data_IF_898807275929
#
_entry.id   IF_898807275929
#
_cell.length_a   1.000
_cell.length_b   1.000
_cell.length_c   1.000
_cell.angle_alpha   90.00
_cell.angle_beta   90.00
_cell.angle_gamma   90.00
#
_symmetry.space_group_name_H-M   'P 1'
#
loop_
_entity.id
_entity.type
_entity.pdbx_description
1 polymer ?
#
# COMPACT_ATOMS: atom_id res chain seq x y z
N UNK A 1 -3.59 -9.88 8.81
CA UNK A 1 -4.16 -8.69 9.66
C UNK A 1 -5.66 -9.55 10.02
N UNK A 2 -6.05 -10.49 10.30
CA UNK A 2 -5.63 -10.62 12.06
C UNK A 2 -5.65 -9.17 13.22
N UNK A 3 -6.99 -9.49 12.70
CA UNK A 3 -7.52 -8.41 14.83
C UNK A 3 -8.86 -8.58 14.38
N UNK A 4 -9.52 -9.67 15.98
CA UNK A 4 -9.41 -9.53 17.23
C UNK A 4 -10.93 -8.94 17.30
N UNK A 5 -11.94 -9.65 17.85
CA UNK A 5 -12.92 -9.57 18.45
C UNK A 5 -13.45 -11.07 19.29
N UNK A 6 -12.84 -10.85 20.12
CA UNK A 6 -13.17 -12.38 21.19
C UNK A 6 -13.81 -11.58 22.47
N UNK A 7 -15.41 -11.27 22.51
CA UNK A 7 -16.43 -11.03 23.39
C UNK A 7 -16.11 -11.57 24.93
N UNK A 8 -15.45 -11.19 25.74
CA UNK A 8 -15.44 -11.96 27.20
C UNK A 8 -16.87 -11.93 28.08
N UNK A 9 -17.13 -13.09 28.43
CA UNK A 9 -18.45 -13.41 28.99
C UNK A 9 -18.06 -13.73 30.62
N UNK A 10 -17.89 -12.04 31.53
CA UNK A 10 -17.70 -12.14 32.60
C UNK A 10 -18.94 -12.99 33.58
N UNK A 11 -18.20 -14.13 33.94
CA UNK A 11 -19.16 -14.84 35.16
C UNK A 11 -19.53 -14.49 36.08
N UNK A 12 -20.07 -13.64 36.64
CA UNK A 12 -20.24 -12.75 38.44
C UNK A 12 -20.34 -14.27 39.04
N UNK A 13 -19.87 -15.13 39.97
CA UNK A 13 -20.46 -15.59 41.05
C UNK A 13 -19.95 -14.88 42.40
N UNK A 14 -21.25 -14.85 42.84
CA UNK A 14 -21.60 -14.18 44.34
C UNK A 14 -22.00 -15.63 45.33
N UNK A 15 -21.28 -15.15 46.70
CA UNK A 15 -21.09 -15.82 47.58
C UNK A 15 -22.15 -16.36 48.60
N UNK A 16 -22.79 -17.17 48.75
CA UNK A 16 -24.00 -17.73 49.33
C UNK A 16 -23.66 -17.47 51.28
N UNK A 17 -24.03 -16.10 51.68
CA UNK A 17 -24.04 -15.96 53.11
C UNK A 17 -25.33 -17.08 54.10
N UNK A 18 -24.75 -18.03 55.18
CA UNK A 18 -26.13 -18.17 55.51
C UNK A 18 -25.90 -18.03 57.06
N UNK A 19 -26.68 -16.78 57.43
CA UNK A 19 -26.75 -16.55 58.84
C UNK A 19 -27.36 -17.75 59.86
N UNK A 20 -27.11 -18.26 60.77
CA UNK A 20 -27.89 -19.11 61.64
C UNK A 20 -27.93 -18.23 62.98
N UNK A 21 -28.87 -17.68 63.05
CA UNK A 21 -29.55 -17.12 64.55
C UNK A 21 -30.57 -17.98 65.24
N UNK A 22 -29.43 -17.98 67.03
CA UNK A 22 -29.89 -19.01 67.57
C UNK A 22 -31.40 -18.86 68.26
N UNK A 23 -31.98 -19.84 68.98
CA UNK A 23 -33.16 -19.82 69.80
C UNK A 23 -32.70 -19.33 71.03
N UNK A 24 -34.01 -18.53 72.14
CA UNK A 24 -33.92 -18.28 73.45
C UNK A 24 -35.39 -17.59 73.38
N UNK A 25 -35.90 -18.38 74.07
CA UNK A 25 -37.40 -17.32 74.78
C UNK A 25 -38.35 -18.61 74.95
N UNK A 26 -38.18 -19.51 75.71
CA UNK A 26 -39.31 -20.15 77.19
C UNK A 26 -39.31 -19.17 78.09
N UNK A 27 -40.26 -18.86 78.38
CA UNK A 27 -40.45 -18.56 79.78
C UNK A 27 -41.60 -17.38 80.24
N UNK A 28 -43.03 -16.86 79.63
CA UNK A 28 -43.98 -16.02 79.90
C UNK A 28 -45.61 -16.79 79.68
N UNK A 29 -45.53 -17.68 80.12
CA UNK A 29 -46.39 -18.60 79.46
C UNK A 29 -47.94 -19.02 80.03
N UNK A 30 -47.56 -18.26 81.42
CA UNK A 30 -49.18 -18.52 82.45
C UNK A 30 -49.34 -17.34 82.79
N UNK A 31 -49.83 -15.98 82.37
CA UNK A 31 -50.40 -15.21 83.04
C UNK A 31 -51.70 -14.30 81.78
N UNK A 32 -50.92 -15.52 80.44
CA UNK A 32 -51.69 -14.50 79.78
C UNK A 32 -53.45 -15.33 79.51
N UNK A 33 -53.49 -16.49 79.84
CA UNK A 33 -54.78 -16.80 79.52
C UNK A 33 -55.65 -15.94 80.07
N UNK A 34 -56.08 -15.58 81.04
CA UNK A 34 -57.27 -14.37 81.82
C UNK A 34 -57.49 -13.31 80.90
N UNK A 35 -56.71 -12.72 80.47
CA UNK A 35 -56.50 -11.38 79.95
C UNK A 35 -57.15 -11.58 78.54
N UNK A 36 -56.67 -12.75 77.79
CA UNK A 36 -56.75 -13.25 76.61
C UNK A 36 -58.00 -14.00 76.66
N UNK A 37 -59.01 -14.14 77.76
CA UNK A 37 -60.60 -14.75 77.92
C UNK A 37 -61.28 -13.62 77.57
N UNK A 38 -60.87 -12.17 78.10
CA UNK A 38 -61.87 -11.35 78.42
C UNK A 38 -61.34 -10.23 76.89
N UNK A 39 -60.10 -10.01 76.13
CA UNK A 39 -59.88 -9.92 74.93
C UNK A 39 -60.35 -10.47 73.93
N UNK A 40 -61.03 -12.03 73.82
CA UNK A 40 -61.39 -12.81 73.18
C UNK A 40 -62.96 -12.33 73.11
N UNK A 41 -63.97 -12.19 73.89
CA UNK A 41 -64.80 -11.33 74.23
C UNK A 41 -65.16 -10.08 73.48
N UNK A 42 -64.03 -9.15 73.65
CA UNK A 42 -64.33 -8.23 73.75
C UNK A 42 -64.09 -7.75 71.71
N UNK A 43 -63.24 -9.10 71.45
CA UNK A 43 -62.63 -9.30 69.87
C UNK A 43 -64.05 -9.91 69.33
N UNK A 44 -64.71 -10.78 70.11
CA UNK A 44 -66.05 -11.38 69.48
C UNK A 44 -67.18 -10.21 69.33
N UNK A 45 -67.71 -9.17 70.14
CA UNK A 45 -68.08 -8.19 70.16
C UNK A 45 -67.93 -7.00 69.14
N UNK A 46 -66.60 -6.82 69.25
CA UNK A 46 -66.28 -5.92 67.59
C UNK A 46 -66.23 -6.86 66.20
N UNK A 47 -66.55 -7.90 66.19
CA UNK A 47 -65.97 -8.63 64.60
C UNK A 47 -66.81 -8.83 64.70
N UNK A 48 -67.89 -9.01 65.87
CA UNK A 48 -69.77 -9.15 65.04
C UNK A 48 -70.24 -7.55 64.91
N UNK A 49 -69.85 -6.36 65.33
CA UNK A 49 -70.54 -5.28 64.81
C UNK A 49 -69.71 -5.17 63.83
N UNK A 50 -67.97 -5.34 63.29
CA UNK A 50 -67.46 -5.05 62.01
C UNK A 50 -68.08 -5.71 60.50
N UNK A 51 -68.72 -7.15 61.10
CA UNK A 51 -69.74 -7.99 60.31
C UNK A 51 -70.73 -7.31 59.85
N UNK A 52 -71.38 -6.75 61.43
CA UNK A 52 -72.75 -6.24 60.50
C UNK A 52 -72.36 -5.06 59.92
N UNK A 53 -71.67 -4.06 59.95
CA UNK A 53 -71.67 -2.87 59.57
C UNK A 53 -70.89 -2.90 57.89
N UNK A 54 -69.98 -4.23 57.60
CA UNK A 54 -70.08 -4.50 56.86
C UNK A 54 -70.58 -5.31 55.66
N UNK A 55 -71.79 -5.83 55.93
CA UNK A 55 -73.26 -6.30 55.70
C UNK A 55 -74.26 -5.34 55.89
N UNK A 56 -73.98 -4.41 56.20
CA UNK A 56 -74.82 -2.97 56.13
C UNK A 56 -74.19 -2.22 54.76
N UNK A 57 -72.99 -2.22 55.01
CA UNK A 57 -72.72 -1.29 53.62
C UNK A 57 -72.08 -2.14 52.25
N UNK A 58 -72.56 -3.27 52.17
CA UNK A 58 -73.01 -4.28 50.94
C UNK A 58 -73.99 -4.07 50.35
N UNK A 59 -75.03 -3.78 51.13
CA UNK A 59 -76.44 -3.52 51.09
C UNK A 59 -76.91 -2.40 50.63
N UNK A 60 -76.41 -1.48 50.98
CA UNK A 60 -76.05 0.41 50.62
C UNK A 60 -75.64 0.55 49.95
N UNK A 61 -74.26 -0.30 48.89
CA UNK A 61 -74.07 -0.39 47.78
C UNK A 61 -74.29 -1.29 46.68
N UNK A 62 -74.92 -2.23 47.20
CA UNK A 62 -75.68 -2.80 46.29
C UNK A 62 -76.94 -2.17 45.44
N UNK A 63 -78.02 -1.79 46.81
CA UNK A 63 -79.04 -0.80 46.54
C UNK A 63 -78.81 0.50 45.53
N UNK A 64 -77.31 1.28 45.90
CA UNK A 64 -77.11 1.96 45.02
C UNK A 64 -76.46 1.99 43.89
N UNK A 65 -76.07 0.66 43.44
CA UNK A 65 -75.29 0.35 42.43
C UNK A 65 -76.96 -0.01 41.12
N UNK A 66 -77.68 -0.74 41.77
CA UNK A 66 -79.45 -0.67 41.02
C UNK A 66 -79.94 -0.01 40.53
N UNK A 67 -79.45 1.17 41.78
CA UNK A 67 -80.08 2.39 41.52
C UNK A 67 -80.06 3.12 40.33
N UNK A 68 -78.33 2.84 40.21
CA UNK A 68 -77.34 3.59 39.25
C UNK A 68 -77.52 2.85 37.64
N UNK A 69 -77.30 1.61 38.25
CA UNK A 69 -77.43 0.44 36.83
C UNK A 69 -79.16 1.01 36.01
N UNK A 70 -80.06 1.24 37.07
CA UNK A 70 -81.67 1.22 36.22
C UNK A 70 -81.83 2.87 35.53
N UNK A 71 -80.71 4.12 35.50
CA UNK A 71 -80.67 4.95 34.66
C UNK A 71 -80.50 4.41 33.07
N UNK A 72 -81.25 3.92 32.66
CA UNK A 72 -81.10 3.19 31.88
C UNK A 72 -81.05 3.88 30.66
N UNK A 73 -80.09 4.31 29.83
CA UNK A 73 -79.53 4.97 28.61
C UNK A 73 -80.62 4.40 27.98
N UNK A 74 -80.80 5.51 27.18
CA UNK A 74 -82.37 5.35 25.97
C UNK A 74 -81.73 4.42 25.06
N UNK A 75 -82.74 3.44 24.51
CA UNK A 75 -82.70 2.45 24.19
C UNK A 75 -82.18 3.01 22.40
N UNK A 76 -82.83 4.11 21.82
CA UNK A 76 -82.61 5.23 20.82
C UNK A 76 -80.69 5.19 21.12
N UNK A 77 -80.48 5.56 22.14
CA UNK A 77 -78.91 6.12 22.32
C UNK A 77 -78.04 5.09 22.02
N UNK A 78 -78.13 3.87 22.62
CA UNK A 78 -77.57 2.69 22.56
C UNK A 78 -77.41 2.18 21.46
N UNK A 79 -78.47 1.93 20.58
CA UNK A 79 -78.59 1.12 19.62
C UNK A 79 -77.90 2.42 18.61
N UNK A 80 -77.69 3.90 18.61
CA UNK A 80 -76.85 5.01 18.06
C UNK A 80 -75.17 4.15 18.28
N UNK A 81 -75.12 4.36 19.22
CA UNK A 81 -73.55 3.73 19.62
C UNK A 81 -73.39 2.13 19.38
N UNK A 82 -74.07 0.80 19.43
CA UNK A 82 -73.63 0.03 19.12
C UNK A 82 -73.47 0.13 17.40
N UNK A 83 -74.58 0.75 16.08
CA UNK A 83 -73.99 1.01 15.00
C UNK A 83 -72.69 1.79 14.54
N UNK A 84 -72.49 3.05 15.31
CA UNK A 84 -71.50 3.50 15.42
C UNK A 84 -69.95 2.62 15.36
N UNK A 85 -69.88 2.15 16.61
CA UNK A 85 -68.99 0.57 16.97
C UNK A 85 -68.39 0.11 16.04
N UNK A 86 -70.00 -0.65 15.85
CA UNK A 86 -69.81 -1.76 14.37
C UNK A 86 -69.19 -0.82 12.97
N UNK A 87 -69.46 0.20 12.62
CA UNK A 87 -69.01 0.87 11.96
C UNK A 87 -67.39 1.09 12.13
N UNK A 88 -67.44 1.94 13.27
CA UNK A 88 -65.76 1.89 13.50
C UNK A 88 -64.52 0.61 13.38
N UNK A 89 -65.51 -0.53 13.85
CA UNK A 89 -64.87 -1.84 13.81
C UNK A 89 -64.77 -2.36 12.45
N UNK A 90 -65.67 -1.79 11.54
CA UNK A 90 -65.56 -2.42 10.05
C UNK A 90 -63.98 -1.74 9.06
N UNK A 91 -63.86 0.07 9.69
CA UNK A 91 -62.75 0.91 9.28
C UNK A 91 -61.61 0.24 10.01
N UNK A 92 -61.22 -0.53 11.45
CA UNK A 92 -60.49 -1.16 11.69
C UNK A 92 -59.91 -2.01 10.95
N UNK A 93 -60.81 -2.71 10.63
CA UNK A 93 -60.95 -4.48 10.29
C UNK A 93 -60.21 -3.94 8.42
N UNK A 94 -60.45 -2.78 8.21
CA UNK A 94 -60.15 -2.45 6.82
C UNK A 94 -58.82 -2.03 7.13
N UNK A 95 -58.52 -1.29 7.68
CA UNK A 95 -57.43 -1.03 8.29
C UNK A 95 -56.23 -1.98 8.31
N UNK A 96 -56.50 -2.57 9.14
CA UNK A 96 -55.41 -4.25 9.66
C UNK A 96 -54.93 -4.84 8.20
N UNK A 97 -56.24 -4.91 7.69
CA UNK A 97 -56.45 -5.93 6.33
C UNK A 97 -55.49 -5.31 5.33
N UNK A 98 -55.67 -3.52 5.06
CA UNK A 98 -54.15 -3.22 4.22
C UNK A 98 -53.06 -3.21 4.62
N UNK A 99 -53.21 -3.16 6.22
CA UNK A 99 -51.59 -2.96 6.75
C UNK A 99 -51.02 -4.10 7.18
N UNK A 100 -51.80 -5.85 6.76
CA UNK A 100 -50.87 -6.60 6.39
C UNK A 100 -50.67 -6.79 5.12
N UNK A 101 -51.27 -6.31 3.92
CA UNK A 101 -51.28 -6.45 2.86
C UNK A 101 -49.81 -5.61 2.70
N UNK A 102 -49.87 -4.26 2.83
CA UNK A 102 -48.44 -3.99 3.05
C UNK A 102 -47.28 -4.24 3.54
N UNK A 103 -47.55 -4.95 4.95
CA UNK A 103 -46.38 -5.70 5.18
C UNK A 103 -45.79 -6.89 4.73
N UNK A 104 -46.99 -7.67 4.15
CA UNK A 104 -46.27 -8.63 2.94
C UNK A 104 -45.85 -8.13 2.09
N UNK A 105 -46.56 -7.40 1.35
CA UNK A 105 -45.30 -7.09 0.31
C UNK A 105 -44.01 -6.42 0.53
N UNK A 106 -43.81 -5.42 1.72
CA UNK A 106 -42.19 -5.38 2.07
C UNK A 106 -41.52 -6.47 2.74
N UNK A 107 -42.12 -7.43 2.77
CA UNK A 107 -41.51 -8.52 3.22
C UNK A 107 -40.70 -9.47 2.01
N UNK A 108 -41.53 -9.56 0.69
CA UNK A 108 -41.56 -9.53 -0.30
C UNK A 108 -39.89 -9.19 -1.12
N UNK A 109 -40.58 -7.52 -0.65
CA UNK A 109 -39.27 -6.95 -1.50
C UNK A 109 -38.33 -7.25 -0.87
N UNK A 110 -38.75 -7.09 0.12
CA UNK A 110 -36.94 -7.27 1.18
C UNK A 110 -36.27 -8.89 0.77
N UNK A 111 -37.18 -9.91 0.92
CA UNK A 111 -36.66 -11.52 0.56
C UNK A 111 -36.13 -11.17 -0.66
N UNK A 112 -37.03 -10.64 -1.82
CA UNK A 112 -36.21 -10.42 -3.00
C UNK A 112 -34.74 -9.63 -3.11
N UNK A 113 -34.66 -8.52 -2.80
CA UNK A 113 -33.50 -7.58 -2.42
C UNK A 113 -32.28 -8.73 -1.27
N UNK A 114 -33.12 -9.47 -1.15
CA UNK A 114 -31.66 -10.24 -0.17
C UNK A 114 -31.14 -11.18 -1.15
N UNK A 115 -31.98 -11.64 -1.79
CA UNK A 115 -31.66 -12.49 -3.09
C UNK A 115 -30.72 -12.06 -4.07
N UNK A 116 -31.40 -10.35 -4.79
CA UNK A 116 -30.62 -10.28 -5.56
C UNK A 116 -29.26 -9.89 -5.02
N UNK A 117 -28.98 -9.43 -3.46
CA UNK A 117 -27.63 -8.90 -3.20
C UNK A 117 -27.22 -10.31 -2.93
N UNK A 118 -27.75 -11.40 -2.46
CA UNK A 118 -26.64 -12.60 -2.26
C UNK A 118 -26.21 -13.13 -3.86
N UNK A 119 -26.80 -12.89 -4.92
CA UNK A 119 -26.68 -13.50 -5.97
C UNK A 119 -25.37 -12.17 -6.41
N UNK A 120 -25.41 -11.09 -6.14
CA UNK A 120 -24.00 -10.10 -6.51
C UNK A 120 -23.02 -10.63 -5.25
N UNK A 121 -23.25 -10.97 -4.38
CA UNK A 121 -22.25 -11.78 -3.85
C UNK A 121 -21.37 -12.69 -3.90
N UNK A 122 -22.20 -13.43 -4.43
CA UNK A 122 -22.00 -14.74 -5.50
C UNK A 122 -20.47 -14.33 -6.41
N UNK A 123 -21.18 -13.56 -7.04
CA UNK A 123 -20.68 -13.17 -8.45
C UNK A 123 -19.31 -12.62 -8.14
N UNK A 124 -19.11 -11.60 -7.04
CA UNK A 124 -17.77 -11.16 -6.74
C UNK A 124 -16.87 -12.10 -5.44
N UNK A 125 -17.50 -12.98 -5.14
CA UNK A 125 -16.90 -14.15 -4.67
C UNK A 125 -16.04 -15.33 -5.78
N UNK A 126 -16.61 -15.43 -6.64
CA UNK A 126 -16.59 -15.93 -7.91
C UNK A 126 -14.93 -15.28 -9.20
N UNK A 127 -15.47 -13.69 -8.95
CA UNK A 127 -14.22 -12.71 -9.67
C UNK A 127 -13.37 -12.74 -8.41
N UNK A 128 -13.17 -12.44 -7.52
CA UNK A 128 -12.17 -12.47 -6.37
C UNK A 128 -11.52 -13.67 -6.48
N UNK A 129 -12.09 -14.73 -6.50
CA UNK A 129 -11.58 -16.26 -6.83
C UNK A 129 -10.75 -16.17 -8.35
N UNK A 130 -11.14 -15.72 -9.54
CA UNK A 130 -10.79 -15.55 -10.53
C UNK A 130 -9.45 -14.71 -10.30
N UNK A 131 -9.33 -13.60 -9.84
CA UNK A 131 -8.04 -12.38 -9.97
C UNK A 131 -7.13 -13.04 -9.02
N UNK A 132 -7.85 -13.94 -7.82
CA UNK A 132 -6.33 -14.42 -7.11
C UNK A 132 -5.65 -15.69 -8.04
N UNK A 133 -6.00 -16.79 -8.78
CA UNK A 133 -5.98 -17.52 -9.53
C UNK A 133 -4.76 -16.81 -10.38
N UNK A 134 -5.46 -15.42 -11.25
CA UNK A 134 -4.49 -14.57 -12.53
C UNK A 134 -3.30 -13.96 -11.44
N UNK A 135 -3.13 -13.60 -10.35
CA UNK A 135 -2.39 -13.15 -9.85
C UNK A 135 -1.13 -13.97 -9.46
N UNK A 136 -1.08 -15.39 -9.47
CA UNK A 136 -0.94 -16.64 -9.13
C UNK A 136 0.10 -16.80 -10.03
N UNK A 137 -0.78 -16.78 -11.57
CA UNK A 137 -0.10 -17.10 -12.97
C UNK A 137 1.09 -16.10 -13.25
N UNK A 138 0.21 -14.64 -12.88
CA UNK A 138 1.15 -13.66 -13.14
C UNK A 138 2.54 -13.86 -12.23
N UNK A 139 2.86 -14.39 -11.05
CA UNK A 139 3.76 -14.37 -10.23
C UNK A 139 4.55 -15.49 -10.57
N UNK A 140 4.13 -16.46 -11.32
CA UNK A 140 4.92 -17.76 -11.47
C UNK A 140 5.70 -17.68 -12.77
N UNK A 141 5.22 -16.51 -13.59
CA UNK A 141 5.46 -16.10 -15.36
C UNK A 141 6.65 -15.20 -14.95
N UNK A 142 6.07 -13.82 -13.61
CA UNK A 142 7.39 -13.27 -13.32
C UNK A 142 8.67 -13.90 -12.87
N UNK A 143 8.61 -15.19 -12.21
CA UNK A 143 9.54 -15.97 -11.41
C UNK A 143 10.50 -16.87 -12.64
N UNK A 144 9.47 -17.10 -13.14
CA UNK A 144 10.36 -17.55 -14.81
C UNK A 144 10.97 -16.36 -16.15
N UNK A 145 10.40 -15.87 -15.87
CA UNK A 145 11.24 -14.58 -16.08
C UNK A 145 12.53 -14.17 -15.80
N UNK A 146 12.54 -13.87 -14.18
CA UNK A 146 13.76 -13.51 -13.61
C UNK A 146 14.55 -14.94 -13.66
N UNK A 147 14.16 -16.05 -13.58
CA UNK A 147 15.14 -17.26 -13.75
C UNK A 147 15.90 -17.00 -14.67
N UNK A 148 15.15 -17.16 -15.95
CA UNK A 148 15.94 -16.96 -17.46
C UNK A 148 16.78 -15.76 -17.62
N UNK A 149 16.21 -14.57 -16.98
CA UNK A 149 17.35 -13.59 -17.11
C UNK A 149 18.41 -13.80 -16.37
N UNK A 150 18.28 -14.36 -14.87
CA UNK A 150 20.01 -14.51 -14.67
C UNK A 150 20.35 -15.66 -15.17
N UNK A 151 19.54 -16.62 -15.84
CA UNK A 151 20.71 -17.51 -16.38
C UNK A 151 21.14 -16.39 -18.10
N UNK A 152 20.23 -15.73 -18.64
CA UNK A 152 21.17 -15.17 -19.57
C UNK A 152 22.50 -14.15 -19.48
N UNK A 153 22.16 -13.74 -18.30
CA UNK A 153 23.20 -12.75 -17.25
C UNK A 153 24.34 -13.60 -17.52
N UNK A 154 24.61 -14.96 -16.48
CA UNK A 154 25.37 -16.14 -15.97
C UNK A 154 26.13 -16.23 -17.36
N UNK A 155 25.33 -16.94 -18.45
CA UNK A 155 26.48 -17.29 -19.58
C UNK A 155 26.77 -15.98 -20.33
N UNK A 156 25.91 -14.72 -20.37
CA UNK A 156 26.44 -13.33 -21.21
C UNK A 156 27.94 -13.29 -20.29
N UNK A 157 28.03 -13.11 -19.29
CA UNK A 157 29.35 -12.59 -18.09
C UNK A 157 30.42 -13.76 -18.35
N UNK A 158 29.68 -15.18 -18.65
CA UNK A 158 30.75 -16.06 -18.85
C UNK A 158 31.30 -15.85 -20.06
N UNK A 159 30.55 -15.81 -21.30
CA UNK A 159 30.94 -15.41 -22.62
C UNK A 159 32.20 -13.79 -22.71
N UNK A 160 31.44 -13.01 -21.82
CA UNK A 160 32.51 -11.89 -21.86
C UNK A 160 33.65 -11.99 -21.05
N UNK A 161 33.85 -12.99 -20.10
CA UNK A 161 35.18 -13.17 -19.37
C UNK A 161 36.14 -14.43 -20.34
N UNK A 162 35.33 -14.87 -20.90
CA UNK A 162 36.17 -15.89 -21.51
C UNK A 162 36.79 -15.08 -23.03
N UNK A 163 35.94 -14.34 -23.60
CA UNK A 163 36.01 -13.16 -24.79
C UNK A 163 37.70 -12.01 -24.35
N UNK A 164 37.80 -11.95 -22.95
CA UNK A 164 38.52 -10.91 -22.32
C UNK A 164 40.17 -11.97 -22.08
N UNK A 165 40.00 -12.87 -21.41
CA UNK A 165 40.84 -13.89 -21.48
C UNK A 165 41.46 -14.58 -22.30
N UNK A 166 40.49 -14.56 -23.71
CA UNK A 166 41.40 -14.88 -25.13
C UNK A 166 41.82 -13.64 -25.41
N UNK A 167 41.65 -12.57 -25.45
CA UNK A 167 42.08 -11.16 -25.63
C UNK A 167 43.29 -11.28 -25.06
N UNK A 168 43.81 -11.43 -23.60
CA UNK A 168 44.66 -11.69 -22.87
C UNK A 168 45.81 -12.68 -23.16
N UNK A 169 45.23 -13.40 -23.86
CA UNK A 169 46.51 -14.66 -24.54
C UNK A 169 46.54 -14.59 -25.51
N UNK A 170 45.83 -13.61 -26.31
CA UNK A 170 46.48 -13.43 -27.74
C UNK A 170 47.45 -12.12 -27.59
N UNK A 171 48.38 -11.98 -26.58
CA UNK A 171 49.06 -10.61 -26.70
C UNK A 171 48.89 -9.03 -26.58
N UNK A 172 49.78 -8.48 -27.22
CA UNK A 172 50.05 -7.04 -28.18
C UNK A 172 49.04 -7.36 -29.22
N UNK A 173 48.16 -6.63 -29.57
CA UNK A 173 47.43 -6.73 -31.13
C UNK A 173 46.87 -5.11 -31.17
N UNK A 174 46.38 -5.33 -32.66
CA UNK A 174 45.63 -3.65 -33.33
C UNK A 174 44.21 -4.32 -32.87
N UNK A 175 43.49 -3.37 -32.02
CA UNK A 175 42.20 -3.50 -32.39
C UNK A 175 41.66 -2.14 -33.34
N UNK A 176 41.31 -2.58 -34.63
CA UNK A 176 41.20 -1.88 -35.70
C UNK A 176 41.27 -2.89 -36.91
N UNK A 177 41.75 -2.18 -38.33
CA UNK A 177 42.06 -0.80 -38.54
C UNK A 177 40.60 -0.15 -38.74
N UNK A 178 39.99 1.22 -38.29
CA UNK A 178 38.87 2.11 -38.41
C UNK A 178 39.07 3.60 -39.44
N UNK A 179 38.38 3.25 -40.15
CA UNK A 179 38.31 4.22 -41.98
C UNK A 179 37.99 5.48 -41.03
N UNK A 180 38.61 6.20 -41.31
CA UNK A 180 37.85 8.12 -41.09
C UNK A 180 36.40 8.27 -42.21
N UNK A 181 35.59 8.99 -41.31
CA UNK A 181 34.48 8.92 -42.19
C UNK A 181 34.82 9.90 -43.50
N UNK A 182 36.18 10.28 -43.72
CA UNK A 182 36.27 11.32 -44.64
C UNK A 182 37.42 11.20 -45.74
N UNK A 183 37.73 11.64 -46.88
CA UNK A 183 39.08 11.42 -47.16
C UNK A 183 40.04 12.73 -46.81
N UNK A 184 41.16 12.75 -46.28
CA UNK A 184 41.99 13.50 -45.97
C UNK A 184 42.39 14.08 -47.24
N UNK A 185 42.52 13.76 -47.81
CA UNK A 185 43.30 14.33 -49.65
C UNK A 185 42.77 13.32 -50.34
N UNK A 186 43.07 14.02 -51.56
CA UNK A 186 42.60 13.30 -53.19
C UNK A 186 43.71 11.93 -52.73
N UNK A 187 42.77 10.84 -53.03
CA UNK A 187 43.56 9.47 -52.81
C UNK A 187 44.09 9.00 -51.37
N UNK A 188 44.24 9.79 -50.80
CA UNK A 188 44.27 9.53 -49.38
C UNK A 188 42.92 9.65 -47.87
N UNK A 189 43.71 8.52 -47.55
CA UNK A 189 42.48 8.38 -46.04
C UNK A 189 43.39 7.77 -44.96
N UNK A 190 42.94 8.25 -43.74
CA UNK A 190 43.45 8.26 -42.44
C UNK A 190 42.72 6.52 -42.11
N UNK A 191 43.72 6.03 -41.72
CA UNK A 191 43.25 4.73 -40.48
C UNK A 191 44.01 4.98 -39.41
N UNK A 192 43.01 4.65 -37.87
CA UNK A 192 43.14 4.48 -36.93
C UNK A 192 43.21 3.08 -36.50
N UNK A 193 44.12 2.95 -35.46
CA UNK A 193 43.48 1.57 -34.71
C UNK A 193 44.83 2.08 -33.34
N UNK A 194 43.95 0.85 -32.11
CA UNK A 194 44.18 1.51 -31.58
C UNK A 194 45.45 0.02 -30.69
N UNK A 195 46.33 0.19 -30.06
CA UNK A 195 47.37 -0.86 -29.64
C UNK A 195 46.63 -1.50 -28.02
N UNK A 196 46.19 -2.71 -28.41
CA UNK A 196 45.40 -3.27 -27.14
C UNK A 196 46.91 -4.29 -26.00
N UNK A 197 46.60 -4.57 -24.80
CA UNK A 197 47.14 -5.65 -24.48
C UNK A 197 48.86 -5.39 -24.26
N UNK A 198 49.12 -4.29 -23.85
CA UNK A 198 50.86 -4.27 -24.05
C UNK A 198 51.14 -4.81 -23.08
N UNK A 199 51.98 -5.48 -22.25
CA UNK A 199 52.90 -5.93 -21.34
C UNK A 199 53.08 -4.39 -20.64
N UNK A 200 53.31 -4.78 -19.35
CA UNK A 200 53.58 -3.72 -17.94
C UNK A 200 55.13 -3.66 -18.44
N UNK A 201 55.69 -1.93 -18.10
CA UNK A 201 56.92 -1.98 -18.49
C UNK A 201 57.51 -1.90 -20.30
N UNK A 202 56.59 -2.53 -21.02
CA UNK A 202 56.71 -2.23 -22.78
C UNK A 202 56.52 -0.69 -23.11
N UNK A 203 57.59 -0.23 -23.61
CA UNK A 203 57.37 1.08 -24.21
C UNK A 203 56.34 1.09 -25.57
N UNK A 204 54.72 1.99 -25.06
CA UNK A 204 53.75 2.02 -26.01
C UNK A 204 54.28 2.50 -27.55
N UNK A 205 54.96 3.68 -27.34
CA UNK A 205 55.52 4.42 -28.20
C UNK A 205 56.65 3.18 -29.44
N UNK A 206 57.41 2.20 -28.70
CA UNK A 206 57.86 0.88 -29.34
C UNK A 206 57.10 -0.01 -29.79
N UNK A 207 56.56 -0.22 -29.31
CA UNK A 207 55.45 -1.50 -30.10
C UNK A 207 54.73 -0.92 -30.92
N UNK A 208 54.02 0.43 -30.94
CA UNK A 208 53.12 1.12 -32.43
C UNK A 208 54.41 1.33 -33.19
N UNK A 209 55.41 1.68 -33.03
CA UNK A 209 55.94 1.05 -34.64
C UNK A 209 57.06 0.43 -34.84
N UNK A 210 56.64 -0.57 -33.72
CA UNK A 210 57.50 -2.05 -34.15
C UNK A 210 56.45 -2.80 -34.85
N UNK A 211 55.17 -2.57 -34.34
CA UNK A 211 54.13 -4.06 -34.93
C UNK A 211 53.13 -3.52 -35.93
N UNK A 212 53.76 -4.60 -36.83
CA UNK A 212 52.43 -3.98 -38.45
C UNK A 212 51.19 -4.15 -38.41
N UNK A 213 49.95 -3.64 -38.96
CA UNK A 213 48.88 -3.55 -39.24
C UNK A 213 48.50 -3.72 -40.36
N UNK A 214 47.39 -4.67 -40.49
CA UNK A 214 46.74 -5.50 -41.70
C UNK A 214 45.58 -3.87 -42.49
N UNK A 215 45.98 -3.09 -43.06
CA UNK A 215 44.74 -2.27 -43.79
C UNK A 215 44.82 -2.70 -45.46
N UNK A 216 43.48 -2.73 -45.59
CA UNK A 216 43.17 -3.85 -47.24
C UNK A 216 44.25 -4.55 -47.58
N UNK A 217 44.20 -6.01 -46.70
CA UNK A 217 45.17 -7.16 -46.95
C UNK A 217 46.41 -6.34 -47.15
N UNK A 218 47.20 -5.63 -47.10
CA UNK A 218 48.58 -4.75 -47.22
C UNK A 218 49.11 -5.10 -45.43
N UNK A 219 49.80 -5.43 -45.10
CA UNK A 219 50.87 -4.83 -43.76
C UNK A 219 51.63 -3.60 -44.04
N UNK A 220 51.06 -2.57 -43.14
CA UNK A 220 51.74 -1.46 -42.88
C UNK A 220 52.72 -1.61 -42.23
N UNK A 221 53.95 -1.42 -42.28
CA UNK A 221 55.26 -2.11 -41.36
C UNK A 221 55.48 -0.92 -40.40
N UNK A 222 55.19 0.25 -40.10
CA UNK A 222 55.01 1.54 -39.47
C UNK A 222 53.94 2.39 -39.79
N UNK A 223 53.26 2.72 -38.79
CA UNK A 223 52.48 3.76 -38.89
C UNK A 223 53.15 5.48 -38.68
N UNK A 224 51.94 6.06 -39.10
CA UNK A 224 52.89 7.63 -39.61
C UNK A 224 52.95 8.15 -38.06
N UNK A 225 52.15 8.16 -37.58
CA UNK A 225 51.76 8.99 -36.31
C UNK A 225 51.48 8.08 -35.00
N UNK A 226 52.10 7.97 -33.67
CA UNK A 226 52.02 7.09 -32.96
C UNK A 226 51.17 8.27 -31.89
N UNK A 227 49.86 7.71 -31.30
CA UNK A 227 49.54 8.87 -29.99
C UNK A 227 48.83 8.20 -28.93
N UNK A 228 49.63 8.29 -27.89
CA UNK A 228 49.36 7.55 -26.86
C UNK A 228 48.79 8.18 -25.64
N UNK A 229 47.13 6.97 -25.32
CA UNK A 229 46.74 8.08 -24.74
C UNK A 229 47.47 7.89 -23.08
N UNK A 230 47.31 8.55 -22.23
CA UNK A 230 48.11 8.61 -20.70
C UNK A 230 46.96 7.37 -20.07
N UNK A 231 47.35 6.69 -20.05
CA UNK A 231 47.13 5.01 -19.59
C UNK A 231 46.35 5.09 -18.38
N UNK A 232 46.27 5.73 -17.63
CA UNK A 232 45.69 5.86 -16.18
C UNK A 232 43.91 6.52 -16.17
N UNK A 233 44.34 7.45 -16.51
CA UNK A 233 42.40 8.12 -16.21
C UNK A 233 41.92 8.51 -17.55
N UNK A 234 41.79 7.35 -18.78
CA UNK A 234 41.28 7.52 -19.70
C UNK A 234 41.22 8.82 -20.06
N UNK A 235 41.92 9.48 -20.27
CA UNK A 235 42.20 10.87 -20.79
C UNK A 235 42.85 11.50 -21.98
N UNK A 236 42.33 11.77 -22.72
CA UNK A 236 43.18 12.53 -24.32
C UNK A 236 43.60 13.80 -23.80
N UNK A 237 44.68 14.12 -24.09
CA UNK A 237 46.17 15.10 -23.58
C UNK A 237 46.04 15.90 -24.72
N UNK A 238 45.72 17.07 -25.53
CA UNK A 238 45.57 18.00 -26.42
C UNK A 238 46.60 18.94 -25.74
N UNK A 239 47.90 19.38 -26.70
CA UNK A 239 48.08 21.10 -26.30
C UNK A 239 48.60 21.58 -28.11
N UNK A 240 48.70 22.99 -27.39
CA UNK A 240 48.40 23.98 -28.56
C UNK A 240 49.19 25.33 -27.45
N UNK A 241 50.07 25.63 -28.36
CA UNK A 241 51.01 27.03 -28.57
C UNK A 241 49.60 28.43 -27.95
N UNK A 242 49.57 29.35 -27.45
CA UNK A 242 48.95 30.31 -27.18
C UNK A 242 49.35 31.58 -27.92
N UNK A 243 49.05 31.81 -28.84
CA UNK A 243 49.44 33.33 -29.84
C UNK A 243 48.56 34.36 -29.13
N UNK A 244 49.71 35.46 -29.79
CA UNK A 244 48.99 36.88 -29.09
C UNK A 244 49.12 37.46 -27.92
N UNK A 245 49.86 36.87 -27.28
CA UNK A 245 50.37 37.37 -25.87
C UNK A 245 51.55 38.54 -25.99
N UNK A 246 51.52 39.94 -25.68
CA UNK A 246 52.28 40.81 -25.49
C UNK A 246 52.89 40.71 -24.38
N UNK A 247 54.11 41.53 -24.13
CA UNK A 247 55.08 41.58 -23.49
C UNK A 247 54.23 42.36 -22.39
N UNK A 248 54.10 41.71 -20.97
CA UNK A 248 53.46 42.55 -20.31
C UNK A 248 51.64 41.88 -19.76
N UNK A 249 51.15 41.18 -20.78
CA UNK A 249 49.97 40.46 -20.77
C UNK A 249 50.37 39.49 -19.48
N UNK A 250 49.28 38.92 -18.48
CA UNK A 250 49.08 37.98 -17.77
C UNK A 250 49.01 36.73 -17.80
N UNK A 251 49.61 35.80 -18.41
CA UNK A 251 49.98 34.40 -18.94
C UNK A 251 48.85 33.88 -18.42
N UNK A 252 48.67 33.92 -17.01
CA UNK A 252 47.68 32.97 -15.98
C UNK A 252 46.36 33.51 -16.19
N UNK A 253 46.15 34.90 -16.93
CA UNK A 253 44.72 35.17 -17.22
C UNK A 253 44.11 35.04 -18.56
N UNK A 254 45.34 35.02 -19.14
CA UNK A 254 45.23 34.32 -20.86
C UNK A 254 45.11 32.80 -20.50
N UNK A 255 46.17 31.76 -19.88
CA UNK A 255 45.19 30.33 -19.86
C UNK A 255 43.95 30.37 -19.56
N UNK A 256 43.45 31.10 -18.07
CA UNK A 256 42.05 31.13 -18.15
C UNK A 256 41.29 31.60 -18.73
N UNK A 257 41.13 32.28 -19.58
CA UNK A 257 40.21 32.96 -20.98
C UNK A 257 40.43 32.19 -22.18
N UNK A 258 41.53 31.92 -22.82
CA UNK A 258 41.09 31.04 -24.19
C UNK A 258 40.91 30.70 -24.55
N UNK A 259 39.46 30.55 -25.23
CA UNK A 259 38.88 29.34 -25.59
C UNK A 259 39.78 28.22 -26.63
N UNK A 260 39.15 27.27 -27.24
CA UNK A 260 39.71 26.34 -27.93
C UNK A 260 38.65 25.60 -28.84
N UNK A 261 38.75 25.58 -30.04
CA UNK A 261 37.77 24.77 -30.84
C UNK A 261 38.15 23.72 -30.88
N UNK A 262 38.09 22.05 -30.50
CA UNK A 262 38.43 21.12 -30.17
C UNK A 262 37.56 19.88 -30.90
N UNK A 263 37.55 19.47 -31.98
CA UNK A 263 36.59 18.45 -32.74
C UNK A 263 35.66 19.16 -33.15
N UNK A 264 35.96 20.61 -33.21
CA UNK A 264 34.61 21.26 -34.04
C UNK A 264 33.76 21.64 -32.96
N UNK A 265 33.84 21.49 -31.69
CA UNK A 265 33.18 21.98 -30.25
C UNK A 265 33.99 23.24 -29.37
N UNK A 266 33.11 23.93 -29.22
CA UNK A 266 33.97 24.87 -28.00
C UNK A 266 34.17 24.46 -27.04
N UNK A 267 35.63 23.87 -27.15
CA UNK A 267 36.15 23.38 -25.73
C UNK A 267 36.00 24.45 -24.97
N UNK A 268 35.83 24.10 -23.11
CA UNK A 268 36.14 24.66 -22.27
C UNK A 268 37.99 25.23 -22.19
N UNK A 269 38.39 26.68 -21.69
CA UNK A 269 39.52 27.08 -21.45
C UNK A 269 40.49 25.80 -21.04
N UNK A 270 41.97 26.01 -21.15
CA UNK A 270 42.94 25.19 -21.31
C UNK A 270 43.01 24.54 -19.43
N UNK A 271 42.96 23.03 -19.26
CA UNK A 271 43.11 22.86 -17.77
C UNK A 271 44.17 23.01 -17.14
N UNK A 272 45.53 23.64 -17.88
CA UNK A 272 46.64 23.87 -16.90
C UNK A 272 47.46 24.95 -18.55
N UNK A 273 48.47 25.30 -17.91
CA UNK A 273 49.36 25.98 -19.05
C UNK A 273 50.79 25.52 -18.58
N UNK A 274 51.75 25.49 -19.56
CA UNK A 274 52.93 25.36 -19.30
C UNK A 274 53.79 26.52 -20.10
N UNK A 275 54.55 27.04 -19.27
CA UNK A 275 55.56 28.05 -20.27
C UNK A 275 56.90 27.85 -20.79
N UNK A 276 56.62 27.24 -22.00
CA UNK A 276 57.67 26.72 -23.17
C UNK A 276 58.65 27.57 -23.44
N UNK A 277 60.09 27.24 -23.87
CA UNK A 277 61.28 28.23 -24.83
C UNK A 277 60.41 28.79 -25.65
N UNK A 278 59.29 28.29 -26.81
CA UNK A 278 58.68 29.24 -27.47
C UNK A 278 57.28 29.85 -27.02
N UNK A 279 57.44 30.17 -25.54
CA UNK A 279 56.33 31.09 -25.03
C UNK A 279 55.13 29.87 -24.18
N UNK A 280 53.83 29.88 -24.15
CA UNK A 280 53.20 29.45 -23.59
C UNK A 280 52.21 28.07 -24.12
N UNK A 281 52.28 27.55 -23.82
CA UNK A 281 51.37 26.09 -24.08
C UNK A 281 50.22 25.54 -23.50
N UNK A 282 49.04 26.10 -23.89
CA UNK A 282 47.94 25.47 -23.41
C UNK A 282 47.45 23.89 -23.31
N UNK A 283 47.15 23.15 -22.76
CA UNK A 283 47.31 21.84 -22.44
C UNK A 283 45.47 21.46 -22.17
N UNK A 284 44.52 20.86 -22.66
CA UNK A 284 43.44 20.36 -22.49
C UNK A 284 43.43 18.95 -22.14
N UNK A 285 42.72 18.33 -20.91
CA UNK A 285 42.96 16.78 -20.81
C UNK A 285 41.17 16.42 -21.25
N UNK A 286 40.69 15.94 -21.92
CA UNK A 286 39.27 15.33 -22.49
C UNK A 286 39.53 13.85 -22.01
N UNK A 287 37.67 13.46 -21.49
CA UNK A 287 37.56 12.20 -21.17
C UNK A 287 37.71 11.57 -22.44
N UNK A 288 38.33 10.57 -23.21
CA UNK A 288 38.14 10.16 -24.33
C UNK A 288 37.72 8.70 -24.15
N UNK A 289 36.36 8.35 -23.88
CA UNK A 289 35.89 7.15 -23.83
C UNK A 289 36.80 5.60 -24.76
N UNK A 290 37.34 6.22 -25.78
CA UNK A 290 38.52 5.50 -26.70
C UNK A 290 39.38 5.13 -25.52
N UNK A 291 40.05 5.84 -25.33
CA UNK A 291 41.32 5.72 -23.91
C UNK A 291 40.58 4.68 -22.88
N UNK A 292 39.62 4.60 -22.63
CA UNK A 292 39.10 3.51 -21.67
C UNK A 292 39.10 2.33 -22.16
#
# INVERSE_FOLDING_TARGET
MAMYLLSARRIINLPHERTQLHNSGHHLASDFGEIEARRQRMHQQIFAGIMIFLTLLVVVLQSSFWWYSQGGVDPMEQARQRMAWEWETKQHTRLREQWERETKLKQQEREQWEWEMNQQREKWEDEAINHRIEREKWERERQEYEREREQWDREHDGEARQREEERRRAGTFWEGPYREPHCSGFDTRIYAGFLRNLPDGQSWTQACQEMPIMINSRPVTKPHKCEGCIRSLGVQRMTARLVGLNDGDGWRAMCGSTPARIFGRPSKVPDYCEDSPGGMTGIWEFENLSCR
#
